data_IF_206121901265
#
_entry.id   IF_206121901265
#
_cell.length_a   1.000
_cell.length_b   1.000
_cell.length_c   1.000
_cell.angle_alpha   90.00
_cell.angle_beta   90.00
_cell.angle_gamma   90.00
#
_symmetry.space_group_name_H-M   'P 1'
#
loop_
_entity.id
_entity.type
_entity.pdbx_description
1 polymer ?
#
# COMPACT_ATOMS: atom_id res chain seq x y z
N UNK A 1 -40.09 32.48 1.39
CA UNK A 1 -38.47 31.39 1.84
C UNK A 1 -37.44 31.96 1.00
N UNK A 2 -36.52 32.40 0.74
CA UNK A 2 -35.67 33.29 -0.02
C UNK A 2 -34.90 32.31 -0.81
N UNK A 3 -34.93 32.23 -2.20
CA UNK A 3 -34.23 31.12 -3.41
C UNK A 3 -32.88 31.76 -3.28
N UNK A 4 -32.71 32.66 -3.09
CA UNK A 4 -30.95 32.91 -2.47
C UNK A 4 -30.30 32.23 -1.77
N UNK A 5 -31.23 31.62 -0.27
CA UNK A 5 -30.72 31.25 0.68
C UNK A 5 -30.38 29.68 0.19
N UNK A 6 -31.85 29.60 -0.35
CA UNK A 6 -31.90 27.75 -0.72
C UNK A 6 -30.58 27.24 -1.41
N UNK A 7 -30.29 28.26 -2.38
CA UNK A 7 -29.18 27.72 -3.42
C UNK A 7 -27.98 27.90 -2.87
N UNK A 8 -27.88 28.89 -1.71
CA UNK A 8 -26.15 29.06 -0.99
C UNK A 8 -25.95 28.09 0.14
N UNK A 9 -27.59 27.43 0.71
CA UNK A 9 -27.09 26.27 1.48
C UNK A 9 -26.88 25.21 0.57
N UNK A 10 -27.52 25.48 -0.63
CA UNK A 10 -27.01 23.99 -1.44
C UNK A 10 -26.01 23.62 -1.96
N UNK A 11 -25.50 24.91 -1.85
CA UNK A 11 -23.88 25.16 -2.59
C UNK A 11 -22.80 24.65 -1.50
N UNK A 12 -23.34 24.94 -0.36
CA UNK A 12 -22.20 24.66 1.31
C UNK A 12 -22.44 22.98 0.99
N UNK A 13 -23.41 22.63 1.33
CA UNK A 13 -23.82 20.94 1.63
C UNK A 13 -22.64 20.54 0.34
N UNK A 14 -23.09 21.08 -1.05
CA UNK A 14 -22.73 20.37 -2.20
C UNK A 14 -20.72 20.20 -1.68
N UNK A 15 -20.08 21.28 -1.49
CA UNK A 15 -18.85 21.32 -0.46
C UNK A 15 -18.83 20.43 0.18
N UNK A 16 -19.41 20.62 1.41
CA UNK A 16 -18.95 19.46 2.72
C UNK A 16 -18.75 18.07 1.37
N UNK A 17 -20.20 17.74 1.25
CA UNK A 17 -19.94 16.55 0.48
C UNK A 17 -18.68 15.94 -0.79
N UNK A 18 -18.29 17.16 -0.89
CA UNK A 18 -16.77 16.74 -1.92
C UNK A 18 -15.79 16.48 -1.34
N UNK A 19 -15.78 17.74 0.22
CA UNK A 19 -14.51 17.41 0.79
C UNK A 19 -14.19 15.96 1.50
N UNK A 20 -15.39 15.34 1.72
CA UNK A 20 -15.36 13.58 2.30
C UNK A 20 -15.03 13.17 1.00
N UNK A 21 -15.52 12.98 0.02
CA UNK A 21 -15.47 12.15 -1.29
C UNK A 21 -13.42 12.99 -1.83
N UNK A 22 -13.24 13.81 -1.90
CA UNK A 22 -12.08 14.13 -1.79
C UNK A 22 -10.85 13.41 -0.66
N UNK A 23 -11.36 13.64 0.45
CA UNK A 23 -10.41 12.61 1.48
C UNK A 23 -10.17 11.14 1.18
N UNK A 24 -11.48 10.59 1.56
CA UNK A 24 -11.86 9.30 0.99
C UNK A 24 -10.72 8.66 0.37
N UNK A 25 -11.24 9.93 -1.35
CA UNK A 25 -10.25 8.95 -2.67
C UNK A 25 -8.75 9.15 -2.15
N UNK A 26 -8.47 10.00 -1.64
CA UNK A 26 -6.87 10.41 -0.96
C UNK A 26 -6.28 9.28 -0.01
N UNK A 27 -7.05 8.67 0.75
CA UNK A 27 -7.25 7.65 1.52
C UNK A 27 -7.10 5.87 0.99
N UNK A 28 -7.72 6.02 -0.30
CA UNK A 28 -8.00 5.04 -0.97
C UNK A 28 -6.61 4.88 -2.00
N UNK A 29 -6.30 5.85 -2.40
CA UNK A 29 -4.71 6.37 -3.12
C UNK A 29 -3.42 5.82 -2.65
N UNK A 30 -3.54 6.30 -1.17
CA UNK A 30 -2.52 6.92 -0.53
C UNK A 30 -2.03 4.78 0.10
N UNK A 31 -3.37 4.17 -0.02
CA UNK A 31 -3.38 2.74 0.37
C UNK A 31 -2.62 1.97 -0.67
N UNK A 32 -3.09 2.19 -1.98
CA UNK A 32 -2.80 1.60 -3.27
C UNK A 32 -1.70 1.93 -3.74
N UNK A 33 -0.91 2.61 -3.17
CA UNK A 33 0.37 3.25 -3.41
C UNK A 33 1.34 1.88 -2.46
N UNK A 34 1.10 2.36 -1.05
CA UNK A 34 1.59 1.62 0.10
C UNK A 34 1.61 0.24 -0.67
N UNK A 35 0.38 -0.45 -0.85
CA UNK A 35 0.43 -2.21 -1.61
C UNK A 35 1.06 -2.08 -2.46
N UNK A 36 1.30 -1.30 -3.65
CA UNK A 36 2.36 -1.37 -4.88
C UNK A 36 3.74 -1.36 -4.31
N UNK A 37 3.84 -0.58 -3.41
CA UNK A 37 5.39 -0.62 -3.48
C UNK A 37 5.80 -1.87 -2.26
N UNK A 38 4.56 -2.61 -1.46
CA UNK A 38 4.51 -4.03 -0.91
C UNK A 38 5.23 -4.90 -2.14
N UNK A 39 3.93 -4.67 -3.19
CA UNK A 39 4.42 -5.68 -3.80
C UNK A 39 5.66 -5.31 -5.09
N UNK A 40 6.08 -4.77 -4.74
CA UNK A 40 7.32 -3.97 -5.63
C UNK A 40 8.33 -5.08 -4.77
N UNK A 41 8.46 -4.62 -3.03
CA UNK A 41 9.64 -5.55 -3.02
C UNK A 41 9.24 -6.72 -2.55
N UNK A 42 8.41 -7.64 -3.31
CA UNK A 42 8.09 -9.19 -3.11
C UNK A 42 8.47 -9.55 -4.64
N UNK A 43 8.88 -8.72 -5.56
CA UNK A 43 9.04 -8.97 -6.90
C UNK A 43 10.59 -8.79 -7.23
N UNK A 44 11.20 -7.95 -6.64
CA UNK A 44 12.35 -7.16 -7.18
C UNK A 44 13.70 -8.04 -6.33
N UNK A 45 14.68 -7.89 -6.81
CA UNK A 45 15.77 -8.45 -6.36
C UNK A 45 16.80 -7.38 -5.78
N UNK A 46 16.98 -7.34 -4.53
CA UNK A 46 18.06 -6.52 -4.26
C UNK A 46 19.43 -6.05 -5.09
N UNK A 47 20.12 -5.17 -5.69
CA UNK A 47 20.85 -5.28 -6.10
C UNK A 47 22.29 -6.07 -5.21
N UNK A 48 22.28 -6.11 -3.94
CA UNK A 48 23.40 -6.45 -3.13
C UNK A 48 22.94 -7.56 -2.14
N UNK A 49 21.32 -7.98 -2.16
CA UNK A 49 20.91 -8.99 -1.44
C UNK A 49 19.88 -9.69 -2.20
N UNK A 50 19.91 -11.71 -1.85
CA UNK A 50 18.99 -11.75 -2.14
C UNK A 50 17.57 -11.89 -1.65
N UNK A 51 17.41 -11.39 -0.89
CA UNK A 51 16.04 -10.55 0.14
C UNK A 51 16.38 -9.50 0.87
N UNK A 52 14.84 -8.68 1.00
CA UNK A 52 15.21 -7.85 1.63
C UNK A 52 14.01 -7.48 2.79
N UNK A 53 13.73 -7.25 3.86
CA UNK A 53 13.04 -7.12 5.38
C UNK A 53 11.72 -6.48 4.58
N UNK A 54 10.71 -6.58 4.68
CA UNK A 54 9.57 -6.38 4.43
C UNK A 54 8.97 -5.18 5.25
N UNK A 55 9.74 -5.46 7.01
CA UNK A 55 9.29 -4.35 7.59
C UNK A 55 9.02 -2.58 7.13
N UNK A 56 9.41 -2.41 6.25
CA UNK A 56 9.04 -0.68 6.18
C UNK A 56 8.16 -0.91 5.48
N UNK A 57 8.03 -1.52 4.51
CA UNK A 57 6.76 -2.00 3.24
C UNK A 57 5.51 -1.74 3.82
N UNK A 58 5.52 -2.83 4.98
CA UNK A 58 4.60 -3.53 5.83
C UNK A 58 4.07 -2.49 6.33
N UNK A 59 5.12 -1.59 7.06
CA UNK A 59 5.17 -0.38 8.05
C UNK A 59 3.74 0.64 7.26
N UNK A 60 4.48 0.70 5.84
CA UNK A 60 3.93 1.55 5.35
C UNK A 60 2.06 1.06 4.60
N UNK A 61 1.99 0.46 4.50
CA UNK A 61 0.68 -0.33 4.23
C UNK A 61 -0.30 0.38 5.92
N UNK A 62 0.39 -0.54 7.14
CA UNK A 62 -0.25 0.15 8.31
C UNK A 62 -0.73 1.28 8.36
N UNK A 63 0.66 2.49 7.99
CA UNK A 63 0.39 4.03 8.35
C UNK A 63 -0.51 4.67 6.87
N UNK A 64 -1.24 3.98 6.04
CA UNK A 64 -1.55 4.14 5.47
C UNK A 64 -2.79 4.92 4.90
N UNK A 65 -3.60 3.52 6.16
CA UNK A 65 -4.83 4.21 6.55
C UNK A 65 -5.18 3.01 7.99
N UNK A 66 -4.78 3.62 8.87
CA UNK A 66 -4.73 2.54 10.00
C UNK A 66 -5.89 2.13 11.18
N UNK A 67 -7.46 2.95 10.49
CA UNK A 67 -8.87 2.47 10.51
C UNK A 67 -9.10 1.39 9.33
N UNK A 68 -8.61 1.18 8.23
CA UNK A 68 -8.33 -0.14 7.48
C UNK A 68 -8.55 -1.26 7.57
N UNK A 69 -9.61 -2.25 7.45
CA UNK A 69 -9.71 -3.58 8.27
C UNK A 69 -8.79 -4.11 7.03
N UNK A 70 -8.40 -4.35 5.44
CA UNK A 70 -8.02 -4.33 5.10
C UNK A 70 -6.34 -4.59 4.87
N UNK A 71 -6.33 -3.20 5.73
CA UNK A 71 -4.69 -2.69 5.79
C UNK A 71 -4.14 -3.47 6.84
N UNK A 72 -4.97 -3.60 8.35
CA UNK A 72 -4.68 -4.25 9.10
C UNK A 72 -4.36 -6.02 8.69
N UNK A 73 -5.84 -6.28 8.10
CA UNK A 73 -5.68 -7.82 8.13
C UNK A 73 -4.44 -8.26 7.12
N UNK A 74 -3.89 -7.65 6.04
CA UNK A 74 -2.88 -7.74 5.10
C UNK A 74 -1.82 -7.33 6.16
N UNK A 75 -1.47 -6.64 6.64
CA UNK A 75 -0.67 -6.50 7.58
C UNK A 75 -0.20 -7.80 9.14
N UNK A 76 -1.11 -7.93 9.44
CA UNK A 76 -1.29 -9.28 10.55
C UNK A 76 -1.36 -10.78 9.91
N UNK A 77 -1.61 -10.65 8.51
CA UNK A 77 -1.52 -12.01 8.10
C UNK A 77 0.31 -12.44 7.23
N UNK A 78 0.88 -11.57 7.13
CA UNK A 78 2.18 -11.29 7.03
C UNK A 78 2.99 -12.28 8.10
N UNK A 79 4.20 -13.43 7.42
CA UNK A 79 4.87 -13.86 8.53
C UNK A 79 5.86 -13.29 9.37
N UNK A 80 6.09 -13.22 10.34
CA UNK A 80 7.52 -12.36 11.20
C UNK A 80 8.61 -12.68 10.61
N UNK A 81 9.58 -14.00 10.02
CA UNK A 81 10.31 -14.11 9.34
C UNK A 81 10.08 -13.06 8.01
N UNK A 82 9.24 -12.96 7.39
CA UNK A 82 9.18 -12.73 5.82
C UNK A 82 9.56 -11.16 6.59
N UNK A 83 8.81 -10.56 7.84
CA UNK A 83 8.87 -9.21 7.89
C UNK A 83 10.82 -8.51 8.25
N UNK A 84 11.27 -9.86 8.92
CA UNK A 84 12.65 -9.28 9.49
C UNK A 84 13.73 -9.62 8.57
N UNK A 85 13.59 -10.94 7.44
CA UNK A 85 14.46 -11.11 6.89
C UNK A 85 14.20 -10.92 5.21
N UNK A 86 13.08 -10.98 5.24
CA UNK A 86 12.77 -10.78 3.61
C UNK A 86 12.00 -11.65 2.90
N UNK A 87 11.67 -11.92 0.99
CA UNK A 87 11.05 -13.05 1.06
C UNK A 87 12.45 -13.27 -0.21
N UNK A 88 12.62 -14.23 -0.46
CA UNK A 88 13.00 -14.48 -2.25
C UNK A 88 12.37 -14.87 -3.11
N UNK A 89 12.69 -13.10 -4.07
CA UNK A 89 11.41 -13.19 -5.15
C UNK A 89 11.51 -14.00 -6.07
N UNK A 90 10.67 -14.56 -6.97
CA UNK A 90 10.92 -15.29 -8.34
C UNK A 90 12.12 -15.31 -8.95
N UNK A 91 12.67 -13.95 -9.22
CA UNK A 91 13.44 -13.33 -10.11
C UNK A 91 14.80 -13.55 -9.32
N UNK A 92 15.01 -13.71 -7.93
CA UNK A 92 16.14 -13.81 -6.98
C UNK A 92 16.30 -15.78 -7.78
N UNK A 93 15.36 -16.17 -7.09
CA UNK A 93 15.28 -17.81 -7.19
C UNK A 93 15.46 -18.02 -8.22
N UNK A 94 15.36 -17.70 -9.92
CA UNK A 94 15.33 -18.01 -11.09
C UNK A 94 16.99 -17.67 -11.13
N UNK A 95 17.52 -16.17 -10.64
CA UNK A 95 18.90 -16.26 -10.92
C UNK A 95 19.92 -17.28 -10.57
N UNK A 96 19.55 -17.49 -9.10
CA UNK A 96 20.13 -18.36 -8.55
C UNK A 96 20.47 -19.99 -9.37
N UNK A 97 19.34 -20.31 -9.70
CA UNK A 97 19.02 -21.53 -10.16
C UNK A 97 19.65 -21.38 -11.86
N UNK A 98 19.75 -20.95 -12.03
CA UNK A 98 20.52 -20.42 -13.91
C UNK A 98 22.07 -20.98 -13.24
N UNK A 99 22.45 -20.16 -12.29
CA UNK A 99 24.07 -19.59 -12.04
C UNK A 99 24.38 -21.59 -11.39
N UNK A 100 23.44 -22.33 -11.03
CA UNK A 100 23.77 -23.57 -10.64
C UNK A 100 24.05 -24.25 -11.99
N UNK A 101 23.37 -24.13 -12.88
CA UNK A 101 23.43 -24.79 -14.10
C UNK A 101 24.34 -24.75 -15.03
N UNK A 102 25.29 -23.79 -14.54
CA UNK A 102 26.49 -23.37 -15.65
C UNK A 102 28.06 -23.80 -14.82
N UNK A 103 27.65 -24.10 -14.16
CA UNK A 103 28.74 -25.15 -13.05
C UNK A 103 28.76 -26.17 -13.04
#
# INVERSE_FOLDING_TARGET
MNSAYARLKGMEEAIDSHIIAEEEARKAHQLWLSVEALNYSLRTVGVNAPTEPLQTAVRAVRESCSDNEFALALTTALPEESIQRGIYSEASLRARFYRIRQD
#
